data_IF_238672952355
#
_entry.id   IF_238672952355
#
_cell.length_a   1.000
_cell.length_b   1.000
_cell.length_c   1.000
_cell.angle_alpha   90.00
_cell.angle_beta   90.00
_cell.angle_gamma   90.00
#
_symmetry.space_group_name_H-M   'P 1'
#
loop_
_entity.id
_entity.type
_entity.pdbx_description
1 polymer ?
#
# COMPACT_ATOMS: atom_id res chain seq x y z
N UNK A 1 -8.07 12.49 -9.55
CA UNK A 1 -7.70 10.67 -9.76
C UNK A 1 -9.16 10.01 -9.08
N UNK A 2 -10.11 9.27 -9.25
CA UNK A 2 -10.74 8.60 -8.66
C UNK A 2 -10.34 7.32 -7.80
N UNK A 3 -10.35 7.19 -6.89
CA UNK A 3 -9.79 5.69 -5.88
C UNK A 3 -11.00 5.17 -5.75
N UNK A 4 -11.13 3.86 -5.94
CA UNK A 4 -11.93 3.27 -5.12
C UNK A 4 -10.96 1.55 -4.30
N UNK A 5 -11.23 2.00 -3.04
CA UNK A 5 -10.63 0.66 -2.47
C UNK A 5 -12.14 -0.04 -1.84
N UNK A 6 -11.58 -1.32 -1.87
CA UNK A 6 -12.90 -2.39 -1.06
C UNK A 6 -12.21 -3.49 -1.13
N UNK A 7 -12.00 -3.35 0.82
CA UNK A 7 -11.34 -4.27 1.25
C UNK A 7 -11.71 -6.16 1.63
N UNK A 8 -13.22 -6.05 1.10
CA UNK A 8 -13.96 -7.12 1.33
C UNK A 8 -13.68 -7.97 0.05
N UNK A 9 -13.03 -7.45 -0.97
CA UNK A 9 -12.85 -9.13 -1.99
C UNK A 9 -14.28 -8.79 -2.74
N UNK A 10 -15.73 -8.59 -2.41
CA UNK A 10 -16.92 -8.83 -3.36
C UNK A 10 -16.80 -7.88 -4.24
N UNK A 11 -16.07 -6.73 -4.22
CA UNK A 11 -16.20 -5.69 -5.56
C UNK A 11 -14.96 -4.93 -5.87
N UNK A 12 -14.32 -4.48 -7.44
CA UNK A 12 -13.24 -4.46 -7.45
C UNK A 12 -12.89 -2.99 -7.17
N UNK A 13 -11.59 -3.20 -6.57
CA UNK A 13 -10.82 -2.19 -6.03
C UNK A 13 -10.06 -1.52 -7.15
N UNK A 14 -10.46 -0.21 -7.52
CA UNK A 14 -9.37 0.94 -8.67
C UNK A 14 -9.15 1.64 -8.61
N UNK A 15 -8.08 2.09 -9.31
CA UNK A 15 -7.51 3.55 -9.32
C UNK A 15 -7.61 4.23 -11.04
N UNK A 16 -8.83 5.47 -10.99
CA UNK A 16 -8.73 5.68 -12.46
C UNK A 16 -8.43 6.95 -12.58
N UNK A 17 -6.98 7.67 -13.72
CA UNK A 17 -6.79 8.83 -13.76
C UNK A 17 -7.39 9.14 -15.00
N UNK A 18 -7.89 10.37 -15.28
CA UNK A 18 -8.39 11.03 -16.31
C UNK A 18 -7.62 11.12 -17.45
N UNK A 19 -7.94 11.70 -18.45
CA UNK A 19 -7.00 11.80 -19.67
C UNK A 19 -6.19 13.51 -19.29
N UNK A 20 -5.06 13.29 -19.34
CA UNK A 20 -4.25 14.41 -19.17
C UNK A 20 -4.24 15.74 -20.18
N UNK A 21 -4.51 15.71 -21.47
CA UNK A 21 -4.94 16.02 -22.25
C UNK A 21 -6.20 17.00 -22.49
N UNK A 22 -6.16 17.90 -22.23
CA UNK A 22 -7.58 19.06 -22.34
C UNK A 22 -8.53 18.81 -23.37
N UNK A 23 -7.87 19.09 -24.11
CA UNK A 23 -9.14 18.74 -25.31
C UNK A 23 -9.26 17.60 -25.60
N UNK A 24 -8.76 16.10 -25.52
CA UNK A 24 -9.41 14.87 -25.55
C UNK A 24 -10.45 14.94 -24.47
N UNK A 25 -10.00 15.60 -23.19
CA UNK A 25 -10.92 15.11 -22.05
C UNK A 25 -11.97 15.95 -22.41
N UNK A 26 -12.35 17.33 -23.40
CA UNK A 26 -14.05 17.91 -23.31
C UNK A 26 -14.38 17.34 -24.22
N UNK A 27 -13.19 17.28 -25.52
CA UNK A 27 -14.13 15.89 -26.38
C UNK A 27 -14.98 14.98 -25.39
N UNK A 28 -14.60 13.64 -24.88
CA UNK A 28 -15.05 12.66 -23.88
C UNK A 28 -16.33 13.82 -23.44
N UNK A 29 -16.15 14.57 -22.87
CA UNK A 29 -16.99 15.16 -21.45
C UNK A 29 -18.34 15.48 -22.76
N UNK A 30 -18.04 16.05 -23.74
CA UNK A 30 -19.58 16.76 -24.90
C UNK A 30 -19.73 15.45 -25.23
N UNK A 31 -19.12 14.31 -25.51
CA UNK A 31 -19.59 13.27 -25.78
C UNK A 31 -20.87 12.06 -25.10
N UNK A 32 -20.62 12.71 -23.85
CA UNK A 32 -21.23 12.35 -22.77
C UNK A 32 -20.65 10.74 -22.28
N UNK A 33 -19.36 10.64 -22.28
CA UNK A 33 -18.56 9.71 -22.21
C UNK A 33 -17.58 9.84 -20.94
N UNK A 34 -16.78 9.17 -20.63
CA UNK A 34 -15.97 9.10 -19.59
C UNK A 34 -14.84 9.72 -19.40
N UNK A 35 -14.22 10.37 -19.08
CA UNK A 35 -12.85 11.10 -19.91
C UNK A 35 -11.76 10.37 -19.24
N UNK A 36 -11.92 9.22 -18.96
CA UNK A 36 -11.09 8.28 -18.28
C UNK A 36 -9.74 7.37 -19.31
N UNK A 37 -8.70 8.02 -18.93
CA UNK A 37 -6.94 7.62 -19.69
C UNK A 37 -6.84 6.63 -19.43
N UNK A 38 -6.74 6.34 -18.23
CA UNK A 38 -5.66 5.03 -17.60
C UNK A 38 -7.24 4.57 -16.44
N UNK A 39 -7.00 3.31 -16.14
CA UNK A 39 -7.48 2.35 -14.87
C UNK A 39 -7.02 1.07 -14.53
N UNK A 40 -6.37 1.23 -13.15
CA UNK A 40 -5.63 0.07 -12.68
C UNK A 40 -6.51 -0.59 -11.64
N UNK A 41 -6.68 -2.28 -11.59
CA UNK A 41 -7.50 -2.84 -10.50
C UNK A 41 -6.44 -3.50 -10.08
N UNK A 42 -6.67 -3.26 -8.43
CA UNK A 42 -5.74 -3.48 -7.56
C UNK A 42 -6.69 -5.17 -6.76
N UNK A 43 -5.11 -6.13 -6.75
CA UNK A 43 -5.34 -7.26 -6.10
C UNK A 43 -5.40 -7.09 -4.75
N UNK A 44 -5.92 -8.09 -3.88
CA UNK A 44 -6.31 -7.89 -2.58
C UNK A 44 -5.18 -7.56 -1.76
N UNK A 45 -3.87 -7.70 -2.35
CA UNK A 45 -2.58 -7.35 -1.70
C UNK A 45 -2.46 -6.24 -1.63
N UNK A 46 -2.68 -5.50 -2.34
CA UNK A 46 -2.58 -4.09 -2.72
C UNK A 46 -3.22 -3.32 -2.04
N UNK A 47 -4.38 -3.71 -2.20
CA UNK A 47 -5.64 -3.32 -0.71
C UNK A 47 -4.91 -3.35 0.69
N UNK A 48 -4.16 -4.14 1.15
CA UNK A 48 -3.64 -4.71 2.35
C UNK A 48 -2.47 -3.53 2.05
N UNK A 49 -1.62 -3.54 1.06
CA UNK A 49 -0.82 -2.57 1.25
C UNK A 49 -0.92 -1.46 1.45
N UNK A 50 -1.62 -0.34 0.72
CA UNK A 50 -2.81 0.49 0.68
C UNK A 50 -2.88 0.96 1.77
N UNK A 51 -3.99 0.28 2.51
CA UNK A 51 -4.16 0.02 3.69
C UNK A 51 -3.39 0.38 4.91
N UNK A 52 -1.69 -0.41 5.13
CA UNK A 52 -1.09 -0.58 5.91
C UNK A 52 -0.18 0.44 5.91
N UNK A 53 0.21 1.55 4.43
CA UNK A 53 1.08 2.23 4.40
C UNK A 53 0.05 3.81 4.84
N UNK A 54 -1.30 4.02 4.78
CA UNK A 54 -2.37 5.01 5.55
C UNK A 54 -1.69 4.91 7.10
N UNK A 55 -1.81 3.47 8.03
CA UNK A 55 -1.72 3.08 8.96
C UNK A 55 -0.38 3.93 9.40
N UNK A 56 0.64 3.59 8.85
CA UNK A 56 2.08 4.00 8.86
C UNK A 56 2.48 5.56 8.41
N UNK A 57 1.12 5.88 7.82
CA UNK A 57 1.52 7.64 7.96
C UNK A 57 0.97 8.64 9.46
N UNK A 58 0.07 7.82 10.00
CA UNK A 58 -0.58 7.50 11.46
C UNK A 58 0.60 7.53 12.61
N UNK A 59 1.52 6.65 12.03
CA UNK A 59 2.64 5.89 12.99
C UNK A 59 1.95 5.23 14.34
N UNK A 60 1.06 4.51 13.65
CA UNK A 60 0.67 3.52 14.17
C UNK A 60 -0.24 2.60 13.55
N UNK A 61 -0.57 0.97 13.89
CA UNK A 61 -1.60 -0.14 13.64
C UNK A 61 -2.33 -0.33 14.04
N UNK A 62 -3.55 -0.23 13.84
CA UNK A 62 -4.51 -0.84 14.90
C UNK A 62 -4.75 -2.11 14.31
N UNK A 63 -4.46 -3.18 14.97
CA UNK A 63 -4.48 -4.89 14.74
C UNK A 63 -5.69 -5.20 15.00
N UNK A 64 -6.60 -4.82 15.58
CA UNK A 64 -7.93 -5.14 15.91
C UNK A 64 -8.58 -4.55 14.16
N UNK A 65 -8.67 -3.32 14.17
CA UNK A 65 -8.90 -2.84 12.80
C UNK A 65 -8.30 -4.04 11.54
N UNK A 66 -7.18 -3.93 11.60
CA UNK A 66 -6.56 -4.68 10.59
C UNK A 66 -7.71 -5.94 10.51
N UNK A 67 -7.45 -6.90 11.52
CA UNK A 67 -8.47 -7.48 11.34
C UNK A 67 -9.88 -7.99 10.88
N UNK A 68 -10.42 -7.11 11.90
CA UNK A 68 -11.89 -6.95 11.11
C UNK A 68 -11.71 -6.38 9.99
N UNK A 69 -10.77 -5.80 8.78
CA UNK A 69 -10.65 -5.11 7.77
C UNK A 69 -10.80 -6.58 6.79
N UNK A 70 -9.68 -7.42 6.95
CA UNK A 70 -9.22 -8.66 6.39
C UNK A 70 -9.08 -9.76 6.73
N UNK A 71 -9.95 -9.95 7.94
CA UNK A 71 -10.41 -11.49 8.31
C UNK A 71 -9.10 -11.69 8.81
N UNK A 72 -7.65 -11.48 9.19
CA UNK A 72 -6.22 -12.03 9.43
C UNK A 72 -5.37 -11.37 10.50
N UNK A 73 -4.83 -12.06 11.16
CA UNK A 73 -3.95 -11.17 12.31
C UNK A 73 -2.79 -10.95 11.84
N UNK A 74 -2.33 -9.65 11.96
CA UNK A 74 -1.06 -8.75 11.86
C UNK A 74 0.09 -9.22 11.82
N UNK A 75 0.13 -9.56 13.29
CA UNK A 75 1.41 -10.13 13.71
C UNK A 75 1.89 -11.17 13.49
N UNK A 76 0.75 -12.00 12.75
CA UNK A 76 0.76 -13.65 12.31
C UNK A 76 1.73 -13.29 10.75
N UNK A 77 0.74 -12.29 9.87
CA UNK A 77 1.30 -11.98 8.53
C UNK A 77 2.67 -11.23 8.53
N UNK A 78 2.66 -10.35 9.54
CA UNK A 78 4.05 -9.88 9.35
C UNK A 78 5.14 -9.71 10.28
N UNK A 79 4.78 -11.20 11.16
CA UNK A 79 6.11 -11.52 12.24
C UNK A 79 7.30 -11.31 11.83
N UNK A 80 8.32 -11.60 10.88
CA UNK A 80 9.57 -11.16 9.97
C UNK A 80 9.71 -9.66 10.35
N UNK A 81 9.26 -9.03 9.68
CA UNK A 81 8.92 -7.43 9.41
C UNK A 81 9.23 -6.31 10.99
N UNK A 82 7.86 -7.12 11.82
CA UNK A 82 7.84 -6.50 13.07
C UNK A 82 8.90 -6.81 13.74
N UNK A 83 9.04 -7.81 13.86
CA UNK A 83 10.44 -8.78 14.88
C UNK A 83 11.70 -7.81 14.15
N UNK A 84 11.90 -7.91 13.24
CA UNK A 84 12.97 -6.50 12.30
C UNK A 84 12.90 -5.46 12.76
N UNK A 85 11.70 -4.48 13.12
CA UNK A 85 11.69 -3.33 13.62
C UNK A 85 11.69 -3.33 15.13
N UNK A 86 11.31 -4.18 15.80
CA UNK A 86 11.31 -4.06 17.24
C UNK A 86 13.08 -4.05 17.46
N UNK A 87 13.83 -5.08 16.83
CA UNK A 87 15.10 -5.30 17.63
C UNK A 87 15.91 -3.93 17.35
N UNK A 88 15.25 -3.30 16.27
CA UNK A 88 16.05 -2.27 16.00
C UNK A 88 15.57 -0.62 16.80
N UNK A 89 14.58 -1.14 17.90
CA UNK A 89 14.04 -0.39 18.74
C UNK A 89 13.10 1.15 17.87
N UNK A 90 12.13 0.78 16.32
CA UNK A 90 11.67 1.47 15.45
C UNK A 90 10.32 1.02 15.74
N UNK A 91 10.36 0.17 16.61
CA UNK A 91 8.18 -0.31 16.58
C UNK A 91 8.59 -0.71 17.81
N UNK A 92 7.21 -0.41 18.78
CA UNK A 92 6.83 -0.28 19.99
C UNK A 92 5.24 -1.60 19.67
N UNK A 93 5.29 -2.85 20.15
CA UNK A 93 3.96 -3.28 20.60
C UNK A 93 3.63 -3.06 21.63
N UNK A 94 1.98 -2.98 22.04
CA UNK A 94 1.34 -2.74 23.24
C UNK A 94 -0.02 -2.38 23.11
N UNK A 95 -0.70 -3.80 23.32
CA UNK A 95 -2.22 -3.92 23.81
C UNK A 95 -2.37 -4.65 21.99
N UNK A 96 -3.44 -3.91 21.52
CA UNK A 96 -3.98 -4.13 19.74
C UNK A 96 -3.41 -3.15 18.81
N UNK A 97 -2.22 -2.47 19.27
CA UNK A 97 -1.82 -1.67 18.64
C UNK A 97 0.06 -1.96 18.49
N UNK A 98 0.75 -1.20 17.09
CA UNK A 98 1.85 -1.30 16.62
C UNK A 98 2.03 -0.12 16.61
N UNK A 99 3.07 0.64 17.29
CA UNK A 99 3.69 2.03 17.50
C UNK A 99 5.26 2.68 16.62
N UNK A 100 4.90 2.85 15.73
CA UNK A 100 6.56 3.67 15.09
C UNK A 100 6.77 4.34 16.48
N UNK A 101 8.32 4.31 16.78
CA UNK A 101 8.91 4.98 17.83
C UNK A 101 10.79 5.72 17.45
N UNK A 102 10.65 6.25 17.84
CA UNK A 102 12.06 6.91 18.04
C UNK A 102 12.42 7.05 16.36
N UNK A 103 13.73 6.49 15.92
CA UNK A 103 14.01 6.24 14.30
C UNK A 103 12.78 5.90 13.17
N UNK A 104 11.87 5.14 13.72
CA UNK A 104 10.86 4.62 13.08
C UNK A 104 9.58 6.15 12.13
N UNK A 105 9.87 7.23 13.71
CA UNK A 105 8.50 8.32 13.12
C UNK A 105 9.47 8.90 11.53
N UNK A 106 10.38 9.25 11.79
CA UNK A 106 11.33 9.40 10.93
C UNK A 106 11.45 8.38 9.06
N UNK A 107 11.65 7.23 9.79
CA UNK A 107 11.48 6.30 8.56
C UNK A 107 10.77 5.53 7.83
N UNK A 108 9.31 5.81 7.87
CA UNK A 108 8.27 5.59 7.42
C UNK A 108 8.05 5.92 5.84
N UNK A 109 8.77 6.20 5.09
CA UNK A 109 8.68 5.51 3.63
C UNK A 109 9.64 4.28 3.36
N UNK A 110 10.09 4.09 4.58
CA UNK A 110 11.72 2.85 4.21
C UNK A 110 10.70 2.32 4.88
N UNK A 111 10.13 2.07 6.16
CA UNK A 111 9.22 1.27 6.76
C UNK A 111 8.27 0.42 5.35
N UNK A 112 7.70 1.44 4.54
CA UNK A 112 6.93 0.69 3.61
C UNK A 112 6.94 0.39 2.82
N UNK A 113 8.18 0.56 2.46
CA UNK A 113 9.06 -0.19 1.65
C UNK A 113 9.26 -1.67 1.52
N UNK A 114 9.78 -1.54 3.08
CA UNK A 114 9.80 -3.27 3.56
C UNK A 114 9.11 -4.25 3.27
N UNK A 115 7.83 -3.12 3.50
CA UNK A 115 6.12 -4.21 3.78
C UNK A 115 5.81 -4.66 2.38
N UNK A 116 5.97 -3.60 1.51
CA UNK A 116 5.40 -3.54 -0.21
C UNK A 116 6.86 -4.68 -0.15
N UNK A 117 7.81 -4.72 -0.06
CA UNK A 117 8.90 -5.61 -0.44
C UNK A 117 8.50 -7.57 -0.18
N UNK A 118 8.09 -7.25 1.01
CA UNK A 118 7.06 -8.88 1.26
C UNK A 118 5.98 -9.32 0.43
N UNK A 119 5.03 -8.32 0.67
CA UNK A 119 4.06 -8.52 -0.15
C UNK A 119 4.19 -8.62 -1.91
N UNK A 120 5.21 -8.12 -2.46
CA UNK A 120 4.86 -8.19 -3.70
C UNK A 120 6.07 -9.29 -4.44
N UNK A 121 5.32 -10.05 -4.88
CA UNK A 121 6.23 -11.67 -5.52
C UNK A 121 7.33 -11.20 -6.80
N UNK A 122 6.53 -9.79 -7.22
CA UNK A 122 7.64 -8.99 -8.64
C UNK A 122 8.81 -8.88 -7.93
N UNK A 123 8.80 -8.48 -6.79
CA UNK A 123 9.87 -7.97 -6.27
C UNK A 123 11.18 -8.91 -4.97
N UNK A 124 10.26 -10.20 -4.53
CA UNK A 124 10.67 -11.38 -4.36
C UNK A 124 11.59 -12.35 -5.38
N UNK A 125 10.89 -12.16 -6.47
CA UNK A 125 12.34 -12.43 -7.54
C UNK A 125 13.80 -12.05 -7.88
N UNK A 126 14.45 -12.82 -6.71
CA UNK A 126 16.02 -12.48 -7.61
C UNK A 126 16.44 -11.98 -8.24
N UNK A 127 15.80 -11.87 -9.57
CA UNK A 127 16.22 -11.30 -10.67
C UNK A 127 15.39 -10.40 -10.97
N UNK A 128 15.64 -8.75 -10.42
CA UNK A 128 15.64 -7.72 -11.47
C UNK A 128 16.77 -6.68 -10.43
N UNK A 129 17.64 -6.98 -10.04
CA UNK A 129 18.50 -6.00 -9.92
C UNK A 129 18.97 -5.52 -11.74
N UNK A 130 18.22 -3.88 -11.44
CA UNK A 130 19.18 -3.74 -13.12
C UNK A 130 20.51 -3.30 -12.26
N UNK A 131 21.51 -3.65 -13.20
CA UNK A 131 22.75 -3.15 -13.03
C UNK A 131 22.67 -1.73 -13.52
N UNK A 132 23.30 -1.00 -12.26
CA UNK A 132 23.83 0.76 -12.50
C UNK A 132 24.70 0.58 -13.45
N UNK A 133 24.82 -0.01 -14.40
CA UNK A 133 25.17 0.21 -15.79
C UNK A 133 24.60 0.57 -17.01
N UNK A 134 23.73 1.78 -16.90
CA UNK A 134 22.57 2.64 -18.12
C UNK A 134 22.53 3.79 -18.13
N UNK A 135 23.29 4.34 -17.71
CA UNK A 135 23.63 6.04 -17.70
C UNK A 135 24.77 6.25 -18.09
#
# INVERSE_FOLDING_TARGET
>A
MNIRLQPDGNKDSFLAMNKRNLAAYMEDVTDKRKPIGRVYFHTPEDVKLCWIFQALQELCVNMADYRAVFGSDFLAEYALTISGLQERGWVVVRDDMVYLVGRGEFNVPLIQAIFAFQLSPEINKPESVIPIAAI
#
